data_IF_030513013058
#
_entry.id   IF_030513013058
#
_cell.length_a   1.000
_cell.length_b   1.000
_cell.length_c   1.000
_cell.angle_alpha   90.00
_cell.angle_beta   90.00
_cell.angle_gamma   90.00
#
_symmetry.space_group_name_H-M   'P 1'
#
loop_
_entity.id
_entity.type
_entity.pdbx_description
1 polymer ?
#
# COMPACT_ATOMS: atom_id res chain seq x y z
N UNK A 1 -3.01 3.07 -23.35
CA UNK A 1 -4.06 2.74 -23.14
C UNK A 1 -4.25 4.64 -22.00
N UNK A 2 -4.44 5.32 -22.68
CA UNK A 2 -5.14 6.49 -21.77
C UNK A 2 -6.46 6.74 -21.50
N UNK A 3 -6.68 6.10 -19.80
CA UNK A 3 -7.60 6.44 -19.41
C UNK A 3 -7.24 6.40 -18.28
N UNK A 4 -7.03 7.85 -17.61
CA UNK A 4 -6.65 8.57 -16.14
C UNK A 4 -7.77 7.66 -15.17
N UNK A 5 -7.76 6.71 -14.85
CA UNK A 5 -8.38 6.17 -13.99
C UNK A 5 -7.56 6.50 -12.43
N UNK A 6 -8.77 7.26 -11.75
CA UNK A 6 -7.85 7.43 -10.59
C UNK A 6 -8.26 6.12 -9.60
N UNK A 7 -7.02 5.74 -8.87
CA UNK A 7 -7.17 4.92 -7.94
C UNK A 7 -6.87 5.47 -6.63
N UNK A 8 -7.25 5.56 -5.62
CA UNK A 8 -7.16 5.88 -3.81
C UNK A 8 -7.03 4.58 -3.20
N UNK A 9 -5.99 4.33 -2.31
CA UNK A 9 -6.12 2.86 -1.53
C UNK A 9 -5.99 4.03 0.18
N UNK A 10 -6.12 2.84 1.11
CA UNK A 10 -6.24 3.03 2.35
C UNK A 10 -5.07 2.03 2.65
N UNK A 11 -4.19 2.44 3.45
CA UNK A 11 -2.71 1.17 4.01
C UNK A 11 -2.48 1.76 5.65
N UNK A 12 -2.49 0.83 6.15
CA UNK A 12 -2.09 1.02 7.51
C UNK A 12 -0.80 0.26 7.45
N UNK A 13 0.31 0.93 7.74
CA UNK A 13 1.73 0.65 8.09
C UNK A 13 1.99 0.52 9.50
N UNK A 14 3.36 -0.36 9.84
CA UNK A 14 4.23 -0.28 10.68
C UNK A 14 4.70 0.88 10.57
N UNK A 15 4.41 1.52 12.38
CA UNK A 15 5.77 2.86 12.21
C UNK A 15 5.14 4.13 12.48
N UNK A 16 5.73 5.16 12.57
CA UNK A 16 5.18 6.53 12.49
C UNK A 16 5.52 6.97 11.18
N UNK A 17 5.11 7.44 10.01
CA UNK A 17 5.32 7.53 9.03
C UNK A 17 5.51 9.05 9.08
N UNK A 18 6.93 9.27 8.33
CA UNK A 18 7.82 10.91 8.35
C UNK A 18 6.79 11.93 7.13
N UNK A 19 6.69 12.70 8.34
CA UNK A 19 5.17 13.70 7.30
C UNK A 19 5.93 14.69 6.34
N UNK A 20 6.83 14.51 5.89
CA UNK A 20 7.91 14.85 4.41
C UNK A 20 8.13 13.68 3.41
N UNK A 21 7.83 12.35 3.69
CA UNK A 21 7.39 11.44 2.30
C UNK A 21 6.24 11.28 2.10
N UNK A 22 5.60 12.37 0.77
CA UNK A 22 4.62 12.34 0.10
C UNK A 22 4.48 11.56 -1.15
N UNK A 23 5.81 11.40 -1.54
CA UNK A 23 5.65 11.11 -2.79
C UNK A 23 6.77 10.42 -2.75
N UNK A 24 6.52 8.64 -3.52
CA UNK A 24 7.52 7.55 -4.13
C UNK A 24 7.29 7.34 -5.59
N UNK A 25 8.98 7.63 -5.96
CA UNK A 25 9.07 7.21 -7.10
C UNK A 25 10.09 6.41 -7.96
N UNK A 26 10.46 5.51 -6.68
CA UNK A 26 11.03 4.34 -7.06
C UNK A 26 10.26 3.29 -7.87
N UNK A 27 11.61 3.11 -9.07
CA UNK A 27 11.07 2.17 -10.15
C UNK A 27 10.93 0.71 -9.64
N UNK A 28 10.42 -0.33 -10.19
CA UNK A 28 9.64 -1.43 -9.46
C UNK A 28 9.84 -2.64 -11.09
N UNK A 29 10.56 -3.34 -10.70
CA UNK A 29 11.08 -4.54 -11.24
C UNK A 29 10.06 -5.63 -10.87
N UNK A 30 9.94 -6.63 -11.59
CA UNK A 30 9.00 -7.93 -11.50
C UNK A 30 9.85 -9.14 -11.28
N UNK A 31 10.02 -9.56 -10.37
CA UNK A 31 10.78 -10.76 -10.75
C UNK A 31 10.02 -12.39 -10.97
N UNK A 32 10.40 -13.09 -11.76
CA UNK A 32 9.78 -14.62 -11.52
C UNK A 32 10.78 -15.16 -11.11
N UNK A 33 10.13 -15.69 -10.09
CA UNK A 33 11.02 -16.61 -9.33
C UNK A 33 10.97 -17.85 -9.75
N UNK A 34 11.92 -18.94 -9.46
CA UNK A 34 12.21 -20.45 -9.52
C UNK A 34 10.87 -21.11 -9.58
N UNK A 35 9.84 -20.63 -8.39
CA UNK A 35 9.32 -21.88 -7.70
C UNK A 35 7.72 -20.92 -8.84
N UNK A 36 8.07 -19.93 -9.83
CA UNK A 36 6.73 -19.60 -10.36
C UNK A 36 6.11 -18.81 -9.74
N UNK A 37 6.37 -17.99 -8.37
CA UNK A 37 6.19 -17.16 -7.90
C UNK A 37 6.85 -15.59 -8.44
N UNK A 38 5.83 -14.55 -8.54
CA UNK A 38 5.88 -13.16 -8.82
C UNK A 38 6.42 -12.42 -7.66
N UNK A 39 7.71 -11.54 -7.77
CA UNK A 39 7.99 -10.71 -6.89
C UNK A 39 7.89 -9.57 -7.40
N UNK A 40 7.89 -8.65 -6.70
CA UNK A 40 8.47 -7.43 -7.26
C UNK A 40 9.60 -6.34 -6.38
N UNK A 41 10.50 -6.08 -6.59
CA UNK A 41 11.69 -4.95 -6.26
C UNK A 41 11.74 -3.88 -6.63
N UNK A 42 12.34 -3.12 -6.01
CA UNK A 42 12.93 -1.45 -6.27
C UNK A 42 14.17 -2.27 -6.35
N UNK A 43 14.10 -1.50 -8.26
CA UNK A 43 15.36 -1.57 -8.82
C UNK A 43 15.50 -0.53 -10.20
N UNK A 44 16.94 0.13 -10.36
CA UNK A 44 17.20 1.21 -11.62
C UNK A 44 16.45 0.49 -13.18
N UNK A 45 16.51 -0.58 -13.33
CA UNK A 45 16.25 -1.59 -14.51
C UNK A 45 14.35 -1.76 -14.62
N UNK A 46 13.83 -1.14 -13.03
CA UNK A 46 12.57 -1.31 -13.14
C UNK A 46 12.15 -0.32 -13.95
N UNK A 47 10.45 -0.21 -13.99
CA UNK A 47 9.65 0.50 -14.80
C UNK A 47 9.37 1.51 -13.74
N UNK A 48 9.00 2.74 -14.48
CA UNK A 48 8.81 4.03 -13.21
C UNK A 48 7.12 3.76 -12.83
N UNK A 49 7.56 4.02 -11.79
CA UNK A 49 6.19 3.90 -10.47
C UNK A 49 6.01 5.13 -9.74
N UNK A 50 5.17 5.51 -9.71
CA UNK A 50 4.94 6.48 -8.91
C UNK A 50 3.63 6.26 -8.36
N UNK A 51 3.54 6.59 -6.95
CA UNK A 51 2.52 6.73 -5.73
C UNK A 51 3.16 7.97 -4.72
N UNK A 52 1.38 8.78 -4.47
CA UNK A 52 1.53 9.63 -3.62
C UNK A 52 1.00 9.39 -2.68
N UNK A 53 1.32 9.83 -1.43
CA UNK A 53 0.86 8.86 0.12
C UNK A 53 0.84 10.66 0.88
N UNK A 54 -0.60 10.14 1.55
CA UNK A 54 -0.15 10.99 2.76
C UNK A 54 -1.11 10.92 3.71
N UNK A 55 -0.43 11.11 5.00
CA UNK A 55 -0.59 10.45 6.61
C UNK A 55 -2.17 11.02 6.94
N UNK A 56 -3.13 9.99 7.28
CA UNK A 56 -4.56 10.36 7.82
C UNK A 56 -4.47 10.14 9.17
N UNK A 57 -3.85 9.75 10.05
CA UNK A 57 -4.12 9.03 11.41
C UNK A 57 -2.45 8.34 11.99
N UNK A 58 -2.33 8.48 13.20
CA UNK A 58 -0.90 7.80 14.01
C UNK A 58 -1.00 8.13 15.30
N UNK A 59 -0.35 6.25 15.80
CA UNK A 59 -0.87 6.39 16.78
C UNK A 59 1.03 6.12 17.29
N UNK A 60 2.27 6.65 16.29
CA UNK A 60 3.31 6.21 16.18
C UNK A 60 3.82 5.19 16.23
N UNK A 61 2.72 4.12 16.46
CA UNK A 61 3.21 2.50 16.32
C UNK A 61 2.60 1.64 15.36
N UNK A 62 1.70 2.40 14.60
CA UNK A 62 0.77 2.42 13.16
C UNK A 62 0.65 4.06 12.57
N UNK A 63 0.84 3.95 11.43
CA UNK A 63 0.10 4.89 10.40
C UNK A 63 -0.70 5.12 9.35
N UNK A 64 -1.86 5.56 9.34
CA UNK A 64 -2.79 5.34 8.12
C UNK A 64 -3.03 6.14 7.42
N UNK A 65 -2.06 5.81 5.96
CA UNK A 65 -2.28 6.68 4.85
C UNK A 65 -3.64 6.33 3.43
N UNK A 66 -3.24 7.71 3.33
CA UNK A 66 -3.82 7.19 1.57
C UNK A 66 -3.22 7.22 0.77
N UNK A 67 -2.92 6.23 -0.31
CA UNK A 67 -2.13 6.14 -1.27
C UNK A 67 -3.14 6.18 -2.77
N UNK A 68 -2.60 7.15 -3.39
CA UNK A 68 -2.50 7.93 -4.82
C UNK A 68 -1.61 6.85 -5.68
N UNK A 69 -2.10 6.17 -6.27
CA UNK A 69 -1.95 5.48 -7.76
C UNK A 69 -1.68 6.51 -8.81
N UNK A 70 -0.34 6.79 -9.21
CA UNK A 70 -0.18 7.54 -10.50
C UNK A 70 0.28 6.66 -11.84
N UNK A 71 0.48 5.49 -11.22
CA UNK A 71 0.91 4.34 -11.96
C UNK A 71 0.47 3.02 -11.55
N UNK A 72 0.38 2.19 -12.25
CA UNK A 72 -0.33 0.59 -11.89
C UNK A 72 0.40 -0.54 -11.73
N UNK A 73 1.32 -0.60 -11.42
CA UNK A 73 2.18 -1.64 -11.33
C UNK A 73 1.96 -2.80 -10.29
N UNK A 74 2.70 -4.02 -10.47
CA UNK A 74 1.88 -5.04 -9.33
C UNK A 74 2.87 -4.75 -8.29
N UNK A 75 1.87 -5.16 -6.98
CA UNK A 75 2.22 -4.76 -5.92
C UNK A 75 2.57 -3.23 -5.63
N UNK A 76 2.46 -2.61 -6.71
CA UNK A 76 3.28 -1.14 -6.15
C UNK A 76 3.50 -0.46 -4.48
N UNK A 77 2.41 -0.23 -4.59
CA UNK A 77 1.88 0.72 -3.15
C UNK A 77 2.67 -0.41 -1.39
N UNK A 78 2.94 -1.56 -1.86
CA UNK A 78 3.30 -2.43 -0.94
C UNK A 78 4.84 -2.62 -0.88
N UNK A 79 5.14 -2.12 -2.24
CA UNK A 79 7.00 -2.10 -2.60
C UNK A 79 7.02 -1.28 -1.87
N UNK A 80 6.65 0.18 -2.67
CA UNK A 80 7.02 1.70 -2.32
C UNK A 80 7.17 1.61 -0.63
N UNK A 81 5.78 1.21 0.36
CA UNK A 81 5.44 1.78 1.17
C UNK A 81 6.61 0.70 3.00
N UNK A 82 6.89 -0.37 1.89
CA UNK A 82 8.34 -1.26 2.48
C UNK A 82 9.73 -0.59 2.02
N UNK A 83 9.68 0.13 0.97
CA UNK A 83 11.16 0.53 0.60
C UNK A 83 11.44 1.83 1.18
N UNK A 84 10.43 2.14 1.83
CA UNK A 84 10.78 3.46 2.94
C UNK A 84 10.99 3.15 4.58
N UNK A 85 10.91 1.49 4.57
CA UNK A 85 10.97 1.25 5.93
C UNK A 85 10.11 0.97 6.66
N UNK A 86 8.09 0.96 6.09
CA UNK A 86 6.83 1.44 6.72
C UNK A 86 6.34 0.15 5.91
N UNK A 87 6.19 -1.03 5.94
CA UNK A 87 5.92 -2.07 5.47
C UNK A 87 4.27 -2.26 5.82
N UNK A 88 3.23 -2.23 4.99
CA UNK A 88 1.81 -2.62 5.48
C UNK A 88 1.68 -3.36 6.38
N UNK A 89 0.78 -4.10 7.61
CA UNK A 89 0.11 -4.64 8.56
C UNK A 89 -0.81 -5.68 7.53
N UNK A 90 0.23 -6.75 8.18
CA UNK A 90 -0.90 -7.99 7.29
C UNK A 90 -0.29 -8.33 5.97
N UNK A 91 0.94 -7.53 5.47
CA UNK A 91 1.47 -8.48 4.34
C UNK A 91 2.69 -9.15 4.75
N UNK A 92 2.03 -10.75 4.00
CA UNK A 92 2.72 -11.61 4.08
C UNK A 92 4.09 -11.97 3.55
N UNK A 93 4.38 -11.22 1.98
CA UNK A 93 4.96 -10.82 1.15
C UNK A 93 6.35 -10.18 1.81
N UNK A 94 5.52 -9.16 1.47
CA UNK A 94 6.63 -7.38 1.64
C UNK A 94 6.70 -7.12 3.36
N UNK A 95 6.51 -7.71 4.15
CA UNK A 95 5.86 -7.43 5.76
C UNK A 95 7.01 -7.84 6.80
N UNK A 96 6.84 -7.30 8.20
CA UNK A 96 6.97 -8.13 8.73
C UNK A 96 6.82 -9.64 9.56
N UNK A 97 7.05 -10.79 9.39
CA UNK A 97 6.92 -11.79 9.66
C UNK A 97 6.23 -11.98 11.19
N UNK A 98 7.26 -11.67 11.64
CA UNK A 98 7.41 -12.18 13.32
C UNK A 98 6.00 -10.84 13.98
N UNK A 99 5.98 -9.51 13.38
CA UNK A 99 4.94 -8.59 14.10
C UNK A 99 3.83 -9.45 13.25
N UNK A 100 3.71 -9.68 11.96
CA UNK A 100 2.36 -10.00 11.58
C UNK A 100 1.72 -10.88 12.35
N UNK A 101 2.98 -11.87 12.73
CA UNK A 101 2.52 -13.35 14.25
C UNK A 101 1.39 -12.70 15.25
N UNK A 102 2.15 -11.52 15.50
CA UNK A 102 1.60 -10.55 16.91
C UNK A 102 -0.15 -10.00 16.64
N UNK A 103 0.17 -9.38 14.94
CA UNK A 103 -1.15 -8.53 14.65
C UNK A 103 -2.29 -10.05 14.65
N UNK A 104 -1.79 -11.20 14.07
CA UNK A 104 -2.68 -12.30 13.38
C UNK A 104 -3.57 -12.77 15.07
N UNK A 105 -2.96 -12.70 15.71
CA UNK A 105 -3.14 -13.09 17.58
C UNK A 105 -4.05 -11.91 17.99
N UNK A 106 -3.76 -11.12 17.75
CA UNK A 106 -5.13 -9.52 18.00
C UNK A 106 -6.21 -9.56 16.97
N UNK A 107 -6.66 -10.92 16.35
CA UNK A 107 -7.65 -11.26 15.25
C UNK A 107 -7.35 -10.41 13.96
N UNK A 108 -6.47 -9.46 13.46
CA UNK A 108 -6.21 -9.13 12.22
C UNK A 108 -5.63 -9.75 10.92
N UNK A 109 -6.31 -11.05 10.50
CA UNK A 109 -5.69 -12.07 9.61
C UNK A 109 -5.49 -11.91 7.99
N UNK A 110 -5.39 -10.66 7.74
CA UNK A 110 -5.58 -9.35 6.27
C UNK A 110 -4.66 -8.60 6.52
N UNK A 111 -4.04 -8.28 5.25
CA UNK A 111 -2.91 -7.31 4.65
C UNK A 111 -4.18 -6.28 4.82
N UNK A 112 -3.95 -5.07 5.44
CA UNK A 112 -4.52 -3.52 5.57
C UNK A 112 -4.67 -2.91 4.55
N UNK A 113 -4.85 -3.33 3.34
CA UNK A 113 -4.79 -2.37 1.98
C UNK A 113 -5.56 -2.55 1.63
N UNK A 114 -6.71 -1.42 1.24
CA UNK A 114 -7.98 -1.42 1.04
C UNK A 114 -8.09 -0.23 -0.43
N UNK A 115 -9.34 -0.99 -1.25
CA UNK A 115 -9.28 -0.12 -2.62
C UNK A 115 -10.16 0.77 -2.39
N UNK A 116 -10.16 2.25 -1.64
CA UNK A 116 -11.36 2.57 -1.11
C UNK A 116 -12.06 4.08 -2.59
N UNK A 117 -11.57 4.27 -3.50
CA UNK A 117 -11.98 5.22 -4.61
C UNK A 117 -11.31 4.62 -5.99
N UNK A 118 -12.17 4.44 -6.74
CA UNK A 118 -11.91 4.36 -8.21
C UNK A 118 -12.96 5.13 -9.09
N UNK A 119 -12.22 5.89 -9.46
CA UNK A 119 -12.99 6.78 -10.41
C UNK A 119 -12.53 6.82 -12.00
N UNK A 120 -13.35 6.75 -13.07
CA UNK A 120 -13.24 7.05 -14.38
C UNK A 120 -13.78 7.97 -14.91
N UNK A 121 -12.95 9.39 -15.01
CA UNK A 121 -12.99 10.83 -15.26
C UNK A 121 -13.98 11.00 -17.15
N UNK A 122 -13.68 10.03 -17.39
CA UNK A 122 -14.05 9.83 -18.99
C UNK A 122 -15.50 9.14 -19.26
N UNK A 123 -16.02 8.43 -18.07
CA UNK A 123 -17.15 7.91 -18.01
C UNK A 123 -18.11 8.79 -17.40
N UNK A 124 -17.36 9.60 -16.45
CA UNK A 124 -18.05 10.42 -15.10
C UNK A 124 -18.84 9.60 -13.99
N UNK A 125 -18.07 8.38 -13.87
CA UNK A 125 -17.93 7.06 -13.04
C UNK A 125 -17.22 7.73 -11.84
N UNK A 126 -18.03 7.23 -10.42
CA UNK A 126 -16.81 7.20 -9.17
C UNK A 126 -17.22 6.29 -8.34
N UNK A 127 -16.58 5.12 -8.11
CA UNK A 127 -17.30 4.32 -7.00
C UNK A 127 -16.27 4.22 -5.59
N UNK A 128 -16.67 4.38 -4.55
CA UNK A 128 -16.12 4.31 -3.57
C UNK A 128 -16.92 3.18 -2.48
N UNK A 129 -15.72 2.34 -1.78
CA UNK A 129 -16.15 1.39 -0.30
C UNK A 129 -16.24 1.78 0.93
N UNK A 130 -16.40 1.44 1.71
CA UNK A 130 -16.39 1.86 3.04
C UNK A 130 -15.16 0.62 3.71
N UNK A 131 -14.22 1.29 4.34
CA UNK A 131 -13.28 0.47 4.69
C UNK A 131 -13.36 -0.15 6.09
N UNK A 132 -13.19 -1.61 5.99
CA UNK A 132 -13.59 -2.71 6.80
C UNK A 132 -12.95 -2.22 8.36
N UNK A 133 -13.52 -2.51 9.33
CA UNK A 133 -13.75 -2.40 10.44
C UNK A 133 -11.91 -2.82 11.13
N UNK A 134 -11.63 -3.54 10.80
CA UNK A 134 -10.18 -3.50 11.21
C UNK A 134 -9.57 -2.83 10.74
N UNK A 135 -9.12 -1.83 9.74
CA UNK A 135 -8.71 -0.54 9.82
C UNK A 135 -8.73 0.63 10.96
N UNK A 136 -9.65 0.17 11.87
CA UNK A 136 -9.91 1.00 12.96
C UNK A 136 -9.68 0.71 14.16
N UNK A 137 -9.18 -0.57 14.47
CA UNK A 137 -8.79 -1.39 15.82
C UNK A 137 -7.73 -1.18 16.50
N UNK A 138 -6.68 -0.74 15.12
CA UNK A 138 -5.07 -0.32 15.77
C UNK A 138 -5.02 1.20 16.36
N UNK A 139 -5.67 1.67 16.13
CA UNK A 139 -5.91 2.98 16.80
C UNK A 139 -6.88 3.81 17.66
N UNK A 140 -7.32 2.79 17.85
CA UNK A 140 -8.53 2.60 19.46
C UNK A 140 -7.70 1.96 20.59
#
# INVERSE_FOLDING_TARGET
RQGNVEKKYIAIVFGNWPKNIKRIDKKLLKNELRSGEREVTVSEEGKESLTLVDLLETNKKFSKLECKLITGRTHQIRVHLKSEGFPIVGDEKYGYKDKNKLIKKQGINRMLLHSKTLKFPQLDLDFTAEEPNEFRTLFL
#
